data_IF_378162473318
#
_entry.id   IF_378162473318
#
_cell.length_a   1.000
_cell.length_b   1.000
_cell.length_c   1.000
_cell.angle_alpha   90.00
_cell.angle_beta   90.00
_cell.angle_gamma   90.00
#
_symmetry.space_group_name_H-M   'P 1'
#
loop_
_entity.id
_entity.type
_entity.pdbx_description
1 polymer ?
#
# COMPACT_ATOMS: atom_id res chain seq x y z
N UNK A 1 14.34 17.45 -11.73
CA UNK A 1 15.85 16.07 -11.76
C UNK A 1 15.60 14.72 -11.59
N UNK A 2 15.19 14.00 -12.45
CA UNK A 2 14.69 13.04 -12.40
C UNK A 2 15.42 11.60 -11.29
N UNK A 3 16.51 11.76 -10.83
CA UNK A 3 17.19 11.63 -9.99
C UNK A 3 15.96 11.68 -8.50
N UNK A 4 16.23 13.28 -8.47
CA UNK A 4 15.09 13.27 -7.41
C UNK A 4 13.79 12.81 -7.03
N UNK A 5 12.88 12.82 -8.65
CA UNK A 5 11.71 12.16 -8.46
C UNK A 5 11.70 10.53 -7.89
N UNK A 6 12.70 9.63 -8.42
CA UNK A 6 12.70 8.86 -7.99
C UNK A 6 12.95 8.45 -6.67
N UNK A 7 13.60 9.43 -5.84
CA UNK A 7 14.16 9.27 -4.55
C UNK A 7 12.92 9.28 -3.72
N UNK A 8 11.95 10.58 -4.49
CA UNK A 8 10.97 10.84 -3.65
C UNK A 8 10.06 9.68 -3.48
N UNK A 9 9.62 9.11 -4.80
CA UNK A 9 8.81 7.83 -5.05
C UNK A 9 9.45 6.86 -4.08
N UNK A 10 10.12 6.33 -3.91
CA UNK A 10 11.12 5.69 -3.62
C UNK A 10 11.02 5.45 -1.77
N UNK A 11 10.65 6.53 -1.49
CA UNK A 11 10.65 7.19 -0.15
C UNK A 11 9.14 7.00 0.11
N UNK A 12 8.22 7.14 -0.40
CA UNK A 12 6.77 7.08 -0.33
C UNK A 12 6.71 5.54 0.03
N UNK A 13 7.23 4.70 -0.91
CA UNK A 13 6.81 3.20 -1.36
C UNK A 13 7.67 2.65 -0.21
N UNK A 14 8.62 2.90 0.31
CA UNK A 14 9.19 2.29 1.49
C UNK A 14 8.31 2.91 2.78
N UNK A 15 7.72 4.01 2.80
CA UNK A 15 6.69 4.30 4.22
C UNK A 15 5.33 3.24 4.12
N UNK A 16 5.01 3.27 3.11
CA UNK A 16 3.70 2.49 2.47
C UNK A 16 3.92 0.78 3.19
N UNK A 17 5.61 0.55 2.87
CA UNK A 17 5.68 -0.61 2.68
C UNK A 17 5.48 -0.95 4.44
N UNK A 18 6.49 -0.01 5.43
CA UNK A 18 6.36 -0.39 6.68
C UNK A 18 5.04 -0.23 7.00
N UNK A 19 4.03 0.36 6.87
CA UNK A 19 3.20 0.52 7.30
C UNK A 19 1.91 -0.63 6.94
N UNK A 20 1.85 -1.08 6.23
CA UNK A 20 1.71 -2.33 5.19
C UNK A 20 2.11 -3.58 6.41
N UNK A 21 3.43 -3.71 6.39
CA UNK A 21 3.86 -4.57 7.49
C UNK A 21 3.43 -4.74 8.48
N UNK A 22 2.57 -3.49 9.38
CA UNK A 22 2.64 -3.51 10.70
C UNK A 22 1.02 -3.91 10.52
N UNK A 23 0.71 -3.72 9.67
CA UNK A 23 -0.76 -4.17 9.43
C UNK A 23 -1.17 -5.74 9.27
N UNK A 24 -0.17 -6.44 8.69
CA UNK A 24 0.07 -7.87 8.12
C UNK A 24 0.06 -7.97 9.83
N UNK A 25 1.27 -7.94 10.64
CA UNK A 25 1.65 -8.62 11.89
C UNK A 25 0.22 -8.14 12.74
N UNK A 26 -0.34 -7.39 12.94
CA UNK A 26 -1.79 -6.99 13.77
C UNK A 26 -2.45 -8.40 13.26
N UNK A 27 -2.71 -8.39 11.89
CA UNK A 27 -3.57 -9.48 11.67
C UNK A 27 -3.41 -10.87 11.88
N UNK A 28 -1.83 -11.19 11.82
CA UNK A 28 -1.30 -12.21 12.27
C UNK A 28 -1.32 -12.40 13.82
N UNK A 29 -1.20 -11.37 14.15
CA UNK A 29 -1.75 -11.65 15.90
C UNK A 29 -2.75 -12.40 16.23
N UNK A 30 -3.83 -12.42 15.58
CA UNK A 30 -5.31 -12.89 15.64
C UNK A 30 -5.44 -14.34 15.42
N UNK A 31 -4.35 -14.84 15.12
CA UNK A 31 -4.74 -16.55 14.46
C UNK A 31 -4.71 -17.06 15.88
N UNK A 32 -3.92 -16.52 17.25
CA UNK A 32 -4.40 -17.83 18.33
C UNK A 32 -5.55 -17.50 18.76
N UNK A 33 -6.03 -19.25 18.77
CA UNK A 33 -7.94 -18.98 19.15
C UNK A 33 -8.23 -18.59 20.19
N UNK A 34 -6.78 -18.32 21.17
CA UNK A 34 -7.81 -17.75 22.65
C UNK A 34 -8.00 -16.35 22.54
N UNK A 35 -7.72 -15.49 21.38
CA UNK A 35 -8.07 -14.21 21.08
C UNK A 35 -9.23 -13.89 21.28
N UNK A 36 -9.34 -12.48 21.83
CA UNK A 36 -10.67 -12.07 22.09
C UNK A 36 -11.07 -11.54 21.54
N UNK A 37 -12.66 -11.39 21.05
CA UNK A 37 -13.78 -10.24 20.69
C UNK A 37 -12.92 -8.36 20.64
N UNK A 38 -12.59 -7.89 21.86
CA UNK A 38 -12.09 -7.16 22.48
C UNK A 38 -11.05 -6.81 21.53
N UNK A 39 -9.92 -7.63 21.44
CA UNK A 39 -8.47 -8.19 20.86
C UNK A 39 -8.25 -8.13 19.28
N UNK A 40 -9.71 -8.76 18.65
CA UNK A 40 -10.13 -8.65 17.32
C UNK A 40 -10.56 -7.28 17.11
N UNK A 41 -11.23 -6.71 17.91
CA UNK A 41 -11.62 -5.14 17.65
C UNK A 41 -10.05 -4.46 17.36
N UNK A 42 -9.71 -4.56 18.34
CA UNK A 42 -8.66 -3.82 18.54
C UNK A 42 -7.02 -3.77 17.15
N UNK A 43 -7.31 -5.25 16.67
CA UNK A 43 -6.68 -5.36 15.36
C UNK A 43 -7.22 -5.03 14.07
N UNK A 44 -8.45 -5.13 14.31
CA UNK A 44 -9.10 -4.37 13.24
C UNK A 44 -8.75 -2.64 13.30
N UNK A 45 -9.21 -2.07 14.25
CA UNK A 45 -8.54 -0.76 14.73
C UNK A 45 -7.39 -0.07 14.28
N UNK A 46 -6.54 -1.39 14.33
CA UNK A 46 -4.65 -0.36 14.40
C UNK A 46 -4.69 -0.96 12.60
N UNK A 47 -5.46 -1.98 11.84
CA UNK A 47 -5.12 -2.21 10.56
C UNK A 47 -5.63 -1.09 9.89
N UNK A 48 -7.11 -0.93 10.14
CA UNK A 48 -7.80 0.60 9.10
C UNK A 48 -7.15 1.94 9.75
N UNK A 49 -6.36 2.35 10.92
CA UNK A 49 -5.90 3.08 11.12
C UNK A 49 -4.19 3.08 10.18
N UNK A 50 -3.69 2.05 10.10
CA UNK A 50 -2.73 1.87 8.92
C UNK A 50 -3.24 2.34 7.50
N UNK A 51 -4.04 1.77 7.03
CA UNK A 51 -4.90 2.35 5.89
C UNK A 51 -5.08 3.96 5.58
N UNK A 52 -5.34 4.47 6.56
CA UNK A 52 -5.73 5.65 6.38
C UNK A 52 -4.37 6.06 6.06
N UNK A 53 -3.25 6.07 7.47
CA UNK A 53 -1.71 6.49 7.58
C UNK A 53 -1.43 6.42 5.79
N UNK A 54 -1.49 5.64 5.38
CA UNK A 54 -1.17 4.89 4.14
C UNK A 54 -1.52 6.01 2.99
N UNK A 55 -3.35 6.43 3.26
CA UNK A 55 -3.63 7.06 2.45
C UNK A 55 -3.22 8.56 2.24
N UNK A 56 -3.11 9.61 3.42
CA UNK A 56 -2.60 10.45 4.13
C UNK A 56 -1.19 10.54 3.51
N UNK A 57 0.09 9.43 3.42
CA UNK A 57 1.23 9.23 3.29
C UNK A 57 0.75 9.96 1.10
N UNK A 58 0.10 9.16 0.86
CA UNK A 58 -0.25 9.34 -0.46
C UNK A 58 -0.39 11.24 -0.89
N UNK A 59 -1.40 11.38 -0.15
CA UNK A 59 -1.64 13.21 -0.08
C UNK A 59 -0.38 13.79 0.37
N UNK A 60 -0.04 13.48 0.89
CA UNK A 60 1.27 14.52 1.35
C UNK A 60 2.07 14.29 0.13
N UNK A 61 2.36 13.16 -0.31
CA UNK A 61 3.48 13.23 -1.41
C UNK A 61 3.23 13.38 -2.82
N UNK A 62 1.88 13.57 -3.00
CA UNK A 62 0.95 14.15 -3.66
C UNK A 62 1.88 15.71 -3.87
N UNK A 63 1.55 16.09 -2.83
CA UNK A 63 1.91 17.91 -2.61
C UNK A 63 3.80 18.04 -3.28
N UNK A 64 4.22 17.11 -2.86
CA UNK A 64 5.63 17.24 -2.96
C UNK A 64 5.59 16.94 -4.39
N UNK A 65 5.15 15.87 -5.45
CA UNK A 65 5.51 15.58 -6.92
C UNK A 65 4.64 16.70 -7.19
N UNK A 66 3.19 17.79 -7.23
CA UNK A 66 3.46 18.62 -7.20
C UNK A 66 4.38 20.14 -8.04
N UNK A 67 5.41 19.93 -6.80
CA UNK A 67 5.88 21.08 -7.28
C UNK A 67 7.28 21.02 -8.12
N UNK A 68 7.50 19.80 -8.55
CA UNK A 68 8.08 19.06 -9.76
C UNK A 68 7.59 18.87 -10.66
N UNK A 69 6.62 17.68 -10.77
CA UNK A 69 5.61 16.93 -11.87
C UNK A 69 4.52 17.63 -12.16
N UNK A 70 4.18 18.07 -13.60
CA UNK A 70 2.66 18.04 -13.55
C UNK A 70 1.73 17.13 -13.38
N UNK A 71 0.56 17.47 -12.88
CA UNK A 71 -0.23 16.87 -12.40
C UNK A 71 -0.94 15.39 -12.88
N UNK A 72 -0.58 15.74 -14.85
CA UNK A 72 -0.50 15.11 -15.80
C UNK A 72 -0.18 13.68 -15.49
N UNK A 73 1.24 13.87 -15.56
CA UNK A 73 2.30 12.71 -15.22
C UNK A 73 2.03 12.10 -13.64
N UNK A 74 1.19 13.10 -12.68
CA UNK A 74 1.46 12.48 -11.81
C UNK A 74 0.00 11.55 -12.18
N UNK A 75 -0.56 11.86 -12.65
CA UNK A 75 -1.80 10.89 -12.78
C UNK A 75 -1.61 9.34 -13.89
N UNK A 76 -0.63 9.61 -14.81
CA UNK A 76 -0.54 8.55 -14.97
C UNK A 76 0.71 8.00 -14.71
N UNK A 77 0.97 7.44 -13.84
CA UNK A 77 2.00 7.49 -12.79
C UNK A 77 1.00 6.48 -12.03
N UNK A 78 0.27 7.30 -11.31
CA UNK A 78 -0.96 6.71 -10.71
C UNK A 78 -1.92 5.21 -11.20
N UNK A 79 -1.96 5.61 -12.90
CA UNK A 79 -2.62 4.68 -13.57
C UNK A 79 -2.08 3.72 -13.66
N UNK A 80 -0.50 3.77 -14.03
CA UNK A 80 0.16 3.22 -14.53
C UNK A 80 0.47 1.37 -13.12
N UNK A 81 0.17 2.13 -12.09
CA UNK A 81 0.75 1.60 -10.64
C UNK A 81 -0.78 1.18 -10.36
N UNK A 82 -1.63 1.17 -10.91
CA UNK A 82 -3.05 0.62 -10.49
C UNK A 82 -2.99 -0.78 -11.81
N UNK A 83 -2.97 -0.38 -12.57
CA UNK A 83 -2.83 -1.08 -13.84
C UNK A 83 -2.01 -2.06 -13.69
N UNK A 84 -0.27 -1.95 -13.18
CA UNK A 84 0.41 -2.97 -13.04
C UNK A 84 0.08 -3.88 -12.00
N UNK A 85 -0.74 -3.68 -10.60
CA UNK A 85 -1.07 -4.05 -9.58
C UNK A 85 -2.47 -5.03 -9.53
N UNK A 86 -2.74 -4.88 -10.70
CA UNK A 86 -3.88 -5.58 -11.16
C UNK A 86 -3.55 -6.82 -12.24
N UNK A 87 -2.95 -6.28 -13.39
CA UNK A 87 -2.24 -7.62 -13.75
C UNK A 87 -1.48 -8.52 -13.14
N UNK A 88 -0.81 -8.01 -11.86
CA UNK A 88 0.26 -8.85 -11.25
C UNK A 88 -1.55 -10.22 -10.74
N UNK A 89 -2.25 -9.51 -10.19
CA UNK A 89 -2.82 -10.24 -9.39
C UNK A 89 -3.72 -11.29 -10.45
N UNK A 90 -3.92 -10.52 -11.63
CA UNK A 90 -4.43 -11.48 -12.39
C UNK A 90 -3.70 -12.80 -12.76
N UNK A 91 -2.30 -12.65 -13.33
CA UNK A 91 -1.05 -13.51 -13.33
C UNK A 91 -1.40 -14.99 -12.39
N UNK A 92 -0.97 -14.38 -10.98
CA UNK A 92 -1.53 -15.08 -9.53
C UNK A 92 -2.48 -15.90 -9.79
N UNK A 93 -4.19 -15.65 -10.32
CA UNK A 93 -5.26 -16.34 -10.44
C UNK A 93 -4.91 -17.57 -11.54
N UNK A 94 -4.38 -16.69 -12.49
CA UNK A 94 -4.36 -17.48 -13.85
C UNK A 94 -3.32 -18.76 -13.87
N UNK A 95 -2.15 -18.68 -12.47
CA UNK A 95 -1.24 -19.26 -12.33
C UNK A 95 -1.91 -20.79 -11.53
N UNK A 96 -2.79 -19.93 -10.68
CA UNK A 96 -3.64 -21.06 -9.78
C UNK A 96 -4.47 -22.13 -10.78
N UNK A 97 -5.22 -21.50 -11.52
CA UNK A 97 -5.95 -22.31 -12.38
C UNK A 97 -5.14 -23.25 -13.42
N UNK A 98 -3.89 -22.86 -13.84
CA UNK A 98 -3.00 -23.66 -14.58
C UNK A 98 -2.60 -24.91 -13.74
N UNK A 99 -2.81 -24.85 -12.18
CA UNK A 99 -1.72 -26.22 -11.31
C UNK A 99 -2.43 -27.13 -11.36
N UNK A 100 -4.11 -27.39 -12.01
CA UNK A 100 -4.45 -29.26 -12.11
C UNK A 100 -3.56 -29.97 -12.90
#
# INVERSE_FOLDING_TARGET
NTGYIYAVYFELQDRKKQLNDEAWKLLRSGKDDKTTDAQYGEILEGVYDARIASDRLDKTYFEKFKKILPCKKIYLIQRAEMRFHRELLKGVRDNKGKKK
#
